data_IF_802965594071
#
_entry.id   IF_802965594071
#
_cell.length_a   1.000
_cell.length_b   1.000
_cell.length_c   1.000
_cell.angle_alpha   90.00
_cell.angle_beta   90.00
_cell.angle_gamma   90.00
#
_symmetry.space_group_name_H-M   'P 1'
#
loop_
_entity.id
_entity.type
_entity.pdbx_description
1 polymer ?
#
# COMPACT_ATOMS: atom_id res chain seq x y z
N UNK A 1 6.55 -58.59 24.46
CA UNK A 1 5.75 -57.42 23.17
C UNK A 1 6.44 -56.30 23.07
N UNK A 2 6.53 -55.63 24.20
CA UNK A 2 7.51 -54.26 24.38
C UNK A 2 8.82 -54.47 24.20
N UNK A 3 9.33 -55.72 24.41
CA UNK A 3 10.90 -55.38 24.21
C UNK A 3 10.83 -56.00 22.58
N UNK A 4 10.33 -56.61 21.91
CA UNK A 4 10.54 -56.42 20.34
C UNK A 4 9.95 -55.52 19.71
N UNK A 5 9.23 -54.49 20.16
CA UNK A 5 9.09 -52.88 19.31
C UNK A 5 10.63 -52.17 19.69
N UNK A 6 11.52 -52.35 20.67
CA UNK A 6 12.91 -51.86 21.06
C UNK A 6 13.80 -52.85 19.91
N UNK A 7 13.52 -53.81 19.98
CA UNK A 7 14.18 -54.69 19.54
C UNK A 7 14.32 -54.35 17.56
N UNK A 8 13.03 -53.98 17.04
CA UNK A 8 12.72 -53.62 15.65
C UNK A 8 13.07 -52.16 15.24
N UNK A 9 12.86 -51.44 16.05
CA UNK A 9 13.35 -49.98 15.80
C UNK A 9 15.20 -49.83 16.31
N UNK A 10 15.96 -50.65 16.21
CA UNK A 10 17.57 -50.82 16.38
C UNK A 10 17.68 -51.37 15.07
N UNK A 11 17.24 -52.53 14.77
CA UNK A 11 17.43 -52.99 13.27
C UNK A 11 17.43 -52.18 12.30
N UNK A 12 16.28 -51.53 12.41
CA UNK A 12 16.02 -50.23 11.10
C UNK A 12 16.81 -48.88 11.27
N UNK A 13 17.96 -48.99 12.69
CA UNK A 13 18.33 -48.04 12.49
C UNK A 13 19.82 -48.32 12.05
N UNK A 14 20.57 -49.58 12.28
CA UNK A 14 21.78 -49.98 11.96
C UNK A 14 21.49 -50.42 10.14
N UNK A 15 20.48 -50.06 9.25
CA UNK A 15 21.11 -50.56 8.26
C UNK A 15 21.43 -49.15 7.22
N UNK A 16 21.43 -47.93 8.22
CA UNK A 16 21.27 -46.42 7.42
C UNK A 16 22.79 -46.18 7.79
N UNK A 17 23.76 -46.82 8.26
CA UNK A 17 25.20 -46.61 8.51
C UNK A 17 25.74 -47.79 7.76
N UNK A 18 25.55 -48.26 6.60
CA UNK A 18 26.20 -49.01 5.51
C UNK A 18 25.88 -48.11 3.90
N UNK A 19 27.03 -46.72 4.35
CA UNK A 19 26.70 -45.82 3.06
C UNK A 19 28.75 -45.56 3.01
N UNK A 20 29.41 -46.07 2.94
CA UNK A 20 30.53 -46.39 2.40
C UNK A 20 30.98 -46.25 1.47
N UNK A 21 31.81 -45.38 0.63
CA UNK A 21 32.25 -45.57 -0.63
C UNK A 21 33.14 -44.32 -1.19
N UNK A 22 34.66 -43.43 -1.08
CA UNK A 22 35.20 -42.69 -2.00
C UNK A 22 35.50 -43.10 -2.69
N UNK A 23 34.78 -43.48 -4.35
CA UNK A 23 35.77 -43.71 -5.42
C UNK A 23 36.33 -42.63 -5.75
N UNK A 24 38.09 -42.98 -6.03
CA UNK A 24 39.24 -42.38 -6.64
C UNK A 24 38.68 -42.16 -8.04
N UNK A 25 39.39 -40.42 -8.43
CA UNK A 25 40.37 -40.63 -9.68
C UNK A 25 40.36 -41.52 -10.59
N UNK A 26 39.51 -41.79 -12.11
CA UNK A 26 40.59 -42.74 -13.14
C UNK A 26 39.91 -41.75 -14.00
N UNK A 27 41.15 -40.72 -14.33
CA UNK A 27 41.58 -40.31 -15.29
C UNK A 27 41.49 -41.60 -16.71
N UNK A 28 40.43 -41.08 -18.20
CA UNK A 28 40.24 -41.31 -19.50
C UNK A 28 38.95 -41.50 -19.85
N UNK A 29 39.07 -40.04 -20.79
CA UNK A 29 39.40 -39.79 -22.11
C UNK A 29 38.24 -40.45 -23.14
N UNK A 30 37.93 -41.83 -23.05
CA UNK A 30 37.29 -42.43 -24.59
C UNK A 30 35.71 -42.14 -24.91
N UNK A 31 35.57 -41.23 -25.25
CA UNK A 31 34.46 -40.59 -26.50
C UNK A 31 33.95 -42.46 -26.96
N UNK A 32 32.43 -42.31 -26.42
CA UNK A 32 31.45 -43.43 -27.20
C UNK A 32 30.10 -43.26 -26.51
N UNK A 33 29.06 -42.41 -26.96
CA UNK A 33 27.64 -42.13 -26.38
C UNK A 33 26.86 -43.64 -26.67
N UNK A 34 26.27 -44.63 -26.17
CA UNK A 34 25.22 -45.66 -26.72
C UNK A 34 24.15 -45.18 -25.63
N UNK A 35 22.67 -45.11 -25.65
CA UNK A 35 21.80 -45.67 -25.16
C UNK A 35 20.96 -44.42 -24.77
N UNK A 36 21.02 -42.83 -24.91
CA UNK A 36 19.73 -42.29 -25.13
C UNK A 36 19.47 -41.60 -26.61
N UNK A 37 20.14 -41.78 -27.58
CA UNK A 37 20.19 -41.44 -29.10
C UNK A 37 18.84 -42.51 -29.68
N UNK A 38 18.50 -43.65 -29.28
CA UNK A 38 17.82 -44.49 -30.14
C UNK A 38 16.88 -44.43 -29.88
N UNK A 39 16.00 -43.70 -28.58
CA UNK A 39 14.70 -43.25 -28.48
C UNK A 39 14.07 -42.09 -28.96
N UNK A 40 15.24 -40.84 -29.15
CA UNK A 40 14.25 -39.41 -29.60
C UNK A 40 14.83 -39.74 -30.99
N UNK A 41 14.11 -40.66 -31.82
CA UNK A 41 13.78 -40.54 -33.38
C UNK A 41 14.28 -39.39 -34.12
N UNK A 42 15.19 -39.22 -35.06
CA UNK A 42 15.40 -38.08 -35.27
C UNK A 42 14.59 -37.49 -36.49
N UNK A 43 13.61 -36.44 -36.48
CA UNK A 43 13.12 -35.75 -37.13
C UNK A 43 13.50 -34.19 -36.90
N UNK A 44 14.71 -33.71 -37.41
CA UNK A 44 14.54 -32.38 -37.92
C UNK A 44 13.44 -31.17 -37.68
N UNK A 45 13.71 -30.89 -36.64
CA UNK A 45 12.83 -28.97 -36.39
C UNK A 45 14.27 -28.34 -35.47
N UNK A 46 14.32 -27.34 -36.24
CA UNK A 46 15.20 -26.79 -35.64
C UNK A 46 14.27 -26.16 -34.52
N UNK A 47 14.11 -26.40 -33.43
CA UNK A 47 13.68 -25.45 -32.07
C UNK A 47 14.34 -24.07 -32.12
N UNK A 48 14.54 -22.94 -33.37
CA UNK A 48 15.05 -21.44 -32.07
C UNK A 48 14.28 -21.77 -30.94
N UNK A 49 14.48 -21.62 -29.75
CA UNK A 49 14.27 -21.24 -28.41
C UNK A 49 14.64 -19.85 -28.98
N UNK A 50 13.22 -19.18 -28.74
CA UNK A 50 13.39 -17.59 -28.82
C UNK A 50 13.33 -17.08 -27.32
N UNK A 51 14.71 -16.37 -26.80
CA UNK A 51 14.61 -16.00 -25.62
C UNK A 51 13.45 -14.61 -25.68
N UNK A 52 12.48 -14.83 -25.75
CA UNK A 52 11.10 -14.38 -25.40
C UNK A 52 11.08 -14.05 -24.20
N UNK A 53 10.89 -14.13 -23.01
CA UNK A 53 10.31 -13.73 -21.90
C UNK A 53 8.63 -12.52 -22.58
N UNK A 54 8.22 -12.96 -22.99
CA UNK A 54 7.19 -12.27 -23.25
C UNK A 54 6.89 -10.73 -22.48
N UNK A 55 6.84 -9.89 -22.61
CA UNK A 55 6.56 -8.81 -21.48
C UNK A 55 5.53 -8.32 -21.25
N UNK A 56 4.61 -8.86 -21.62
CA UNK A 56 3.25 -9.09 -21.29
C UNK A 56 2.13 -10.19 -20.40
N UNK A 57 2.47 -10.80 -20.20
CA UNK A 57 2.29 -11.63 -18.60
C UNK A 57 2.34 -11.01 -17.47
N UNK A 58 2.45 -9.68 -16.97
CA UNK A 58 3.00 -9.07 -15.85
C UNK A 58 0.63 -7.99 -15.69
N UNK A 59 1.20 -7.90 -14.80
CA UNK A 59 0.24 -6.82 -13.99
C UNK A 59 0.90 -5.23 -13.63
N UNK A 60 0.04 -4.28 -14.33
CA UNK A 60 0.75 -3.13 -13.43
C UNK A 60 -0.05 -2.60 -12.44
N UNK A 61 0.53 -2.70 -11.12
CA UNK A 61 0.08 -2.22 -10.20
C UNK A 61 0.71 -0.69 -9.49
N UNK A 62 -0.25 0.00 -8.85
CA UNK A 62 -0.01 1.27 -7.85
C UNK A 62 0.38 0.82 -6.10
N UNK A 63 1.70 1.32 -5.90
CA UNK A 63 2.36 1.17 -4.43
C UNK A 63 2.07 2.81 -4.66
N UNK A 64 1.95 2.58 -2.89
CA UNK A 64 1.67 4.44 -2.74
C UNK A 64 2.89 3.83 -1.26
N UNK A 65 3.92 5.12 -1.03
CA UNK A 65 5.14 5.08 -0.12
C UNK A 65 4.70 6.51 0.20
N UNK A 66 5.44 6.89 1.57
CA UNK A 66 5.53 7.91 2.08
C UNK A 66 6.48 8.91 1.31
N UNK A 67 6.37 10.08 0.95
CA UNK A 67 7.37 11.04 0.98
C UNK A 67 8.46 10.97 1.78
N UNK A 68 9.71 11.81 0.92
CA UNK A 68 10.75 12.16 1.85
C UNK A 68 10.38 13.24 3.31
N UNK A 69 8.75 13.90 3.57
CA UNK A 69 8.59 14.14 4.37
C UNK A 69 8.03 13.58 5.36
N UNK A 70 7.61 11.92 5.01
CA UNK A 70 6.82 11.14 5.95
C UNK A 70 5.72 11.42 6.18
N UNK A 71 5.07 12.98 5.32
CA UNK A 71 3.79 12.90 5.60
C UNK A 71 2.53 13.12 4.45
N UNK A 72 3.27 12.74 3.23
CA UNK A 72 2.24 12.29 2.50
C UNK A 72 2.81 10.88 1.26
N UNK A 73 2.35 10.97 0.70
CA UNK A 73 1.85 9.19 -0.01
C UNK A 73 2.57 9.81 -1.53
N UNK A 74 3.64 9.10 -2.30
CA UNK A 74 3.50 8.97 -3.75
C UNK A 74 3.54 7.72 -4.24
N UNK A 75 2.66 7.96 -5.42
CA UNK A 75 2.18 6.61 -6.43
C UNK A 75 3.46 6.63 -6.84
N UNK A 76 3.57 5.16 -6.97
CA UNK A 76 4.79 4.57 -7.81
C UNK A 76 3.88 3.34 -8.62
N UNK A 77 4.16 3.23 -9.62
CA UNK A 77 3.56 2.48 -10.87
C UNK A 77 4.59 0.93 -10.78
N UNK A 78 4.33 -0.06 -10.57
CA UNK A 78 4.83 -1.89 -10.67
C UNK A 78 4.72 -2.47 -11.50
N UNK A 79 5.55 -3.08 -12.50
CA UNK A 79 4.74 -4.20 -13.13
C UNK A 79 5.04 -5.30 -12.54
N UNK A 80 4.36 -6.26 -11.75
CA UNK A 80 4.29 -7.68 -10.74
C UNK A 80 4.46 -8.77 -12.13
N UNK A 81 5.14 -9.72 -12.58
CA UNK A 81 4.79 -10.97 -12.88
C UNK A 81 4.07 -11.78 -12.49
N UNK A 82 3.37 -12.57 -13.87
CA UNK A 82 2.21 -13.06 -13.22
C UNK A 82 2.60 -14.15 -12.07
N UNK A 83 1.36 -14.01 -10.97
CA UNK A 83 1.92 -14.90 -9.48
C UNK A 83 1.07 -15.63 -9.17
N UNK A 84 0.75 -16.59 -8.34
CA UNK A 84 0.07 -17.25 -7.73
C UNK A 84 -0.92 -16.76 -6.57
N UNK A 85 -0.72 -15.30 -6.10
CA UNK A 85 -1.33 -14.27 -5.52
C UNK A 85 -0.67 -13.46 -5.63
N UNK A 86 -1.73 -12.12 -6.43
CA UNK A 86 -1.40 -11.14 -6.29
C UNK A 86 -1.32 -10.20 -5.11
N UNK A 87 -2.27 -10.59 -4.73
CA UNK A 87 -2.32 -9.82 -3.36
C UNK A 87 -0.93 -9.72 -2.56
N UNK A 88 -0.82 -11.05 -1.94
CA UNK A 88 0.77 -11.31 -1.59
C UNK A 88 1.92 -10.90 -2.04
N UNK A 89 2.10 -10.55 -3.09
CA UNK A 89 3.06 -10.08 -4.30
C UNK A 89 3.04 -8.39 -4.05
N UNK A 90 1.58 -8.00 -4.28
CA UNK A 90 1.84 -6.88 -3.69
C UNK A 90 2.02 -6.08 -2.58
N UNK A 91 2.01 -6.69 -1.47
CA UNK A 91 2.53 -6.49 -0.11
C UNK A 91 3.87 -6.74 -0.03
N UNK A 92 4.34 -7.47 -0.80
CA UNK A 92 5.85 -7.90 -0.71
C UNK A 92 6.59 -6.85 -1.18
N UNK A 93 6.25 -6.77 -2.58
CA UNK A 93 6.67 -4.90 -3.12
C UNK A 93 6.43 -4.10 -2.84
N UNK A 94 5.28 -3.86 -1.85
CA UNK A 94 5.02 -2.92 -0.94
C UNK A 94 6.43 -3.04 0.38
N UNK A 95 6.43 -3.65 0.92
CA UNK A 95 7.61 -3.99 2.02
C UNK A 95 8.64 -3.79 1.27
N UNK A 96 9.05 -4.28 0.04
CA UNK A 96 10.42 -3.91 -0.36
C UNK A 96 10.47 -2.39 -0.65
N UNK A 97 9.81 -1.61 -0.22
CA UNK A 97 9.84 -0.38 -0.31
C UNK A 97 9.99 0.46 -1.98
N UNK A 98 10.38 1.80 -2.41
CA UNK A 98 10.05 2.33 -3.37
C UNK A 98 11.30 1.77 -4.50
N UNK A 99 11.32 2.32 -5.48
CA UNK A 99 12.10 1.28 -6.12
C UNK A 99 13.49 2.39 -7.12
N UNK A 100 12.95 3.79 -6.92
CA UNK A 100 13.53 4.84 -7.36
C UNK A 100 13.22 5.39 -5.96
N UNK A 101 14.65 6.05 -5.03
CA UNK A 101 14.86 6.43 -4.07
C UNK A 101 15.27 8.24 -4.37
N UNK A 102 14.60 8.80 -3.68
CA UNK A 102 14.72 10.42 -3.67
C UNK A 102 13.54 11.19 -2.84
N UNK A 103 12.53 10.97 -3.85
CA UNK A 103 11.26 11.75 -2.85
C UNK A 103 10.11 10.78 -2.30
N UNK A 104 10.55 9.21 -2.22
CA UNK A 104 9.90 8.68 -1.59
C UNK A 104 10.81 7.65 -1.02
N UNK A 105 10.59 6.98 0.14
CA UNK A 105 10.91 6.28 1.10
C UNK A 105 10.51 5.04 0.98
N UNK A 106 10.60 4.08 1.90
CA UNK A 106 10.29 3.06 2.92
C UNK A 106 9.27 3.35 3.76
N UNK A 107 8.19 2.66 3.95
CA UNK A 107 6.97 3.62 4.82
C UNK A 107 7.06 2.47 6.17
N UNK A 108 7.91 1.29 6.34
CA UNK A 108 8.04 0.23 7.56
C UNK A 108 9.67 -0.37 7.71
N UNK A 109 9.49 -0.54 8.95
CA UNK A 109 10.98 -1.17 9.07
C UNK A 109 11.55 -2.41 8.26
N UNK A 110 12.81 -2.49 7.22
CA UNK A 110 12.67 -3.30 6.30
C UNK A 110 12.92 -4.62 6.76
N UNK A 111 13.06 -4.70 8.22
CA UNK A 111 12.71 -6.34 9.23
C UNK A 111 11.47 -6.68 9.02
N UNK A 112 10.37 -5.27 8.35
CA UNK A 112 8.57 -6.01 8.63
C UNK A 112 8.76 -7.28 7.84
N UNK A 113 8.17 -8.04 8.01
CA UNK A 113 7.55 -9.42 6.79
C UNK A 113 5.84 -9.48 6.87
N UNK A 114 5.92 -10.07 5.95
CA UNK A 114 4.46 -10.23 5.64
C UNK A 114 4.22 -12.11 6.02
N UNK A 115 3.40 -12.26 7.19
CA UNK A 115 3.40 -13.08 7.66
C UNK A 115 2.43 -14.20 7.01
N UNK A 116 0.99 -13.62 6.47
CA UNK A 116 -0.13 -13.95 6.07
C UNK A 116 -1.16 -12.47 5.46
N UNK A 117 -1.85 -13.29 4.11
CA UNK A 117 -2.91 -12.64 3.94
C UNK A 117 -3.90 -12.97 3.50
N UNK A 118 -5.14 -13.08 3.67
CA UNK A 118 -6.51 -13.54 3.44
C UNK A 118 -7.31 -12.36 2.63
N UNK A 119 -8.29 -12.16 1.34
CA UNK A 119 -9.63 -11.68 1.55
C UNK A 119 -10.60 -12.32 1.75
N UNK A 120 -12.05 -11.26 2.31
CA UNK A 120 -13.19 -12.08 2.92
C UNK A 120 -13.98 -10.89 2.79
N UNK A 121 -15.29 -10.92 2.13
CA UNK A 121 -15.82 -10.00 2.31
C UNK A 121 -15.72 -8.21 2.09
N UNK A 122 -14.83 -8.20 1.01
CA UNK A 122 -14.36 -7.54 0.21
C UNK A 122 -13.28 -6.66 1.20
N UNK A 123 -12.98 -7.39 2.47
CA UNK A 123 -11.77 -6.77 3.70
C UNK A 123 -10.64 -7.70 3.41
N UNK A 124 -9.82 -7.04 3.10
CA UNK A 124 -8.33 -7.55 3.16
C UNK A 124 -7.75 -7.64 4.57
N UNK A 125 -7.47 -8.95 5.19
CA UNK A 125 -6.78 -8.73 6.50
C UNK A 125 -5.43 -9.31 5.98
N UNK A 126 -4.58 -8.50 6.55
CA UNK A 126 -3.32 -8.37 6.51
C UNK A 126 -2.28 -9.17 7.77
N UNK A 127 -1.75 -10.01 7.99
CA UNK A 127 -0.85 -10.39 9.08
C UNK A 127 0.43 -10.19 8.80
N UNK A 128 1.12 -9.25 9.69
CA UNK A 128 2.38 -9.01 9.67
C UNK A 128 3.54 -9.31 10.81
N UNK A 129 4.60 -8.77 10.77
CA UNK A 129 5.67 -9.09 11.82
C UNK A 129 5.57 -8.09 12.83
N UNK A 130 5.36 -8.18 13.59
CA UNK A 130 6.10 -6.76 15.23
C UNK A 130 6.72 -6.23 14.39
N UNK A 131 8.03 -5.72 14.02
CA UNK A 131 8.20 -4.72 13.38
C UNK A 131 6.90 -3.45 12.94
N UNK A 132 6.07 -4.14 12.16
CA UNK A 132 5.12 -3.52 11.47
C UNK A 132 4.62 -2.24 12.88
N UNK A 133 4.85 -2.22 14.30
CA UNK A 133 4.30 -1.44 14.80
C UNK A 133 5.04 -0.69 15.43
N UNK A 134 6.54 -1.07 14.77
CA UNK A 134 7.67 0.58 15.36
C UNK A 134 7.44 1.69 14.22
N UNK A 135 7.88 3.01 14.48
CA UNK A 135 7.98 3.68 13.77
C UNK A 135 9.20 3.69 13.17
N UNK A 136 9.24 4.20 11.76
CA UNK A 136 10.81 4.37 10.49
C UNK A 136 10.85 5.36 10.47
N UNK A 137 12.13 5.58 10.63
CA UNK A 137 12.26 7.27 10.42
C UNK A 137 11.75 8.46 10.75
N UNK A 138 11.49 9.29 9.99
CA UNK A 138 11.00 10.54 10.03
C UNK A 138 9.43 9.85 9.38
N UNK A 139 8.76 8.72 9.12
CA UNK A 139 7.73 8.52 8.79
C UNK A 139 6.37 8.57 10.04
N UNK A 140 5.34 9.41 9.24
CA UNK A 140 3.72 9.18 10.09
C UNK A 140 3.27 8.17 9.76
N UNK A 141 3.46 7.78 11.18
CA UNK A 141 2.65 6.35 11.61
C UNK A 141 1.07 6.11 10.64
N UNK A 142 0.71 7.36 10.44
CA UNK A 142 -0.72 6.93 9.66
C UNK A 142 -0.99 7.14 7.91
N UNK A 143 0.75 7.58 7.66
CA UNK A 143 0.77 7.77 6.36
C UNK A 143 1.67 6.22 5.72
N UNK A 144 2.45 5.67 6.74
CA UNK A 144 2.80 3.97 6.88
C UNK A 144 1.58 3.70 6.92
N UNK A 145 0.68 3.33 7.64
CA UNK A 145 -0.62 2.55 7.51
C UNK A 145 -1.43 2.73 6.01
N UNK A 146 -1.39 4.16 5.91
CA UNK A 146 -2.46 4.33 4.36
C UNK A 146 -1.38 4.11 3.25
N UNK A 147 -0.40 4.01 3.33
CA UNK A 147 0.43 3.59 2.10
C UNK A 147 -0.04 2.29 1.34
N UNK A 148 -0.40 1.10 2.82
CA UNK A 148 -0.37 0.05 2.71
C UNK A 148 -1.88 -0.35 2.41
N UNK A 149 -2.90 0.29 3.08
CA UNK A 149 -3.71 0.36 2.35
C UNK A 149 -4.64 0.91 1.01
N UNK A 150 -3.87 2.03 0.83
CA UNK A 150 -4.77 2.59 -0.68
C UNK A 150 -3.41 2.19 -1.65
N UNK A 151 -2.46 1.18 -1.46
CA UNK A 151 -1.79 -0.15 -2.36
C UNK A 151 -3.20 -1.17 -2.32
N UNK A 152 -3.31 -1.92 -1.06
CA UNK A 152 -4.76 -3.09 -1.53
C UNK A 152 -5.90 -2.50 -1.94
N UNK A 153 -6.44 -1.29 -1.78
CA UNK A 153 -7.67 -0.78 -1.92
C UNK A 153 -7.77 -0.22 -3.76
N UNK A 154 -6.69 -0.52 -4.13
CA UNK A 154 -6.61 -0.15 -6.07
C UNK A 154 -7.24 -1.38 -6.52
N UNK A 155 -7.36 -3.00 -5.90
CA UNK A 155 -8.63 -4.20 -6.62
C UNK A 155 -9.86 -3.71 -6.15
N UNK A 156 -10.53 -4.07 -7.11
CA UNK A 156 -11.73 -4.15 -6.88
C UNK A 156 -12.48 -4.59 -5.61
N UNK A 157 -11.62 -5.99 -5.59
CA UNK A 157 -12.24 -7.02 -4.71
C UNK A 157 -11.99 -6.74 -3.01
N UNK A 158 -11.11 -5.29 -3.02
CA UNK A 158 -10.80 -5.09 -2.04
C UNK A 158 -11.11 -3.34 -1.09
N UNK A 159 -12.23 -3.24 -0.76
CA UNK A 159 -12.65 -1.91 -0.63
C UNK A 159 -12.05 -1.57 1.00
N UNK A 160 -11.50 -2.30 1.92
CA UNK A 160 -11.74 -2.62 3.16
C UNK A 160 -9.76 -2.84 3.53
N UNK A 161 -9.57 -2.42 4.41
CA UNK A 161 -8.20 -3.04 5.19
C UNK A 161 -7.71 -3.39 6.36
N UNK A 162 -7.69 -4.45 7.02
CA UNK A 162 -7.28 -4.80 8.50
C UNK A 162 -6.10 -5.29 8.87
N UNK A 163 -5.89 -5.60 9.88
CA UNK A 163 -4.38 -5.71 9.98
C UNK A 163 -4.58 -6.75 11.20
N UNK A 164 -3.49 -7.62 11.22
CA UNK A 164 -3.07 -8.59 12.22
C UNK A 164 -1.67 -7.95 12.48
N UNK A 165 -1.22 -8.47 13.90
CA UNK A 165 0.31 -8.51 14.16
C UNK A 165 0.49 -9.80 14.54
N UNK A 166 1.69 -10.64 14.38
CA UNK A 166 1.88 -12.12 15.18
C UNK A 166 0.39 -12.63 15.18
N UNK A 167 -0.62 -12.66 14.39
CA UNK A 167 -1.21 -13.95 14.16
C UNK A 167 -2.64 -12.95 14.81
N UNK A 168 -2.36 -11.53 15.36
CA UNK A 168 -3.18 -11.10 16.70
C UNK A 168 -4.15 -9.53 16.16
N UNK A 169 -5.31 -9.39 16.05
CA UNK A 169 -6.27 -8.64 15.39
C UNK A 169 -5.03 -6.94 16.03
N UNK A 170 -5.18 -6.03 15.62
CA UNK A 170 -4.63 -5.34 16.16
C UNK A 170 -5.67 -4.01 15.30
N UNK A 171 -6.11 -3.70 16.47
CA UNK A 171 -7.29 -2.53 16.40
C UNK A 171 -7.00 -1.04 16.80
N UNK A 172 -5.59 -0.94 17.20
CA UNK A 172 -5.01 0.57 17.58
C UNK A 172 -3.89 0.54 17.45
N UNK A 173 -3.09 1.35 16.59
CA UNK A 173 -1.70 2.05 16.29
C UNK A 173 -1.76 3.18 16.86
N UNK A 174 -0.99 3.79 17.70
CA UNK A 174 -0.66 4.89 18.36
C UNK A 174 -1.77 5.48 18.99
N UNK A 175 -2.65 6.81 17.62
CA UNK A 175 -4.04 7.47 17.95
C UNK A 175 -4.93 6.79 16.87
N UNK A 176 -4.82 6.29 16.03
CA UNK A 176 -5.42 5.55 14.96
C UNK A 176 -5.57 4.78 15.43
N UNK A 177 -6.90 4.47 14.88
CA UNK A 177 -8.06 2.85 14.52
C UNK A 177 -7.92 2.56 13.57
N UNK A 178 -7.38 1.63 12.88
CA UNK A 178 -7.21 0.44 12.30
C UNK A 178 -8.08 -0.82 12.07
N UNK A 179 -8.98 -0.96 12.55
CA UNK A 179 -10.02 -1.92 12.89
C UNK A 179 -10.53 -2.18 11.34
N UNK A 180 -10.73 -1.10 10.87
CA UNK A 180 -11.63 -0.82 9.64
C UNK A 180 -11.00 0.43 8.36
N UNK A 181 -10.07 -0.03 7.35
CA UNK A 181 -9.81 1.34 6.98
C UNK A 181 -9.75 1.01 5.35
N UNK A 182 -10.59 2.34 4.59
CA UNK A 182 -10.27 2.77 3.39
C UNK A 182 -9.40 3.58 2.84
N UNK A 183 -9.60 3.67 1.35
CA UNK A 183 -8.80 4.56 0.62
C UNK A 183 -8.37 5.74 1.11
N UNK A 184 -7.64 6.85 1.50
CA UNK A 184 -7.96 7.54 1.42
C UNK A 184 -7.28 8.87 1.21
N UNK A 185 -7.30 9.36 -0.05
CA UNK A 185 -7.51 10.51 -1.12
C UNK A 185 -6.38 11.31 -0.36
N UNK A 186 -6.77 12.47 0.59
CA UNK A 186 -5.93 13.68 1.10
C UNK A 186 -4.45 13.02 1.92
N UNK A 187 -4.28 11.79 1.33
CA UNK A 187 -2.56 11.80 1.63
C UNK A 187 -2.26 11.43 0.67
N UNK A 188 -2.36 11.83 -0.62
CA UNK A 188 -1.98 11.13 -1.82
C UNK A 188 -1.69 12.36 -2.40
N UNK A 189 -0.20 12.69 -2.51
CA UNK A 189 0.83 13.77 -3.39
C UNK A 189 0.00 14.16 -4.39
N UNK A 190 -1.01 15.18 -4.52
CA UNK A 190 -1.31 15.81 -6.05
C UNK A 190 -2.69 15.21 -6.68
N UNK A 191 -2.96 14.75 -5.16
CA UNK A 191 -4.40 13.69 -5.43
C UNK A 191 -5.63 14.84 -5.47
N UNK A 192 -5.33 15.78 -4.40
CA UNK A 192 -6.38 17.10 -4.17
C UNK A 192 -6.41 17.94 -5.57
N UNK A 193 -7.11 17.37 -6.30
CA UNK A 193 -7.87 18.26 -6.93
C UNK A 193 -8.96 17.84 -8.09
N UNK A 194 -10.31 17.22 -7.25
CA UNK A 194 -11.07 17.03 -8.36
C UNK A 194 -12.63 16.99 -6.96
N UNK A 195 -12.53 18.53 -7.15
CA UNK A 195 -13.84 19.34 -6.17
C UNK A 195 -14.73 20.18 -7.47
N UNK A 196 -15.21 19.39 -8.09
CA UNK A 196 -16.29 20.37 -9.58
C UNK A 196 -17.50 21.12 -8.70
N UNK A 197 -17.63 22.23 -8.66
CA UNK A 197 -18.69 22.76 -8.51
C UNK A 197 -19.09 23.49 -7.16
N UNK A 198 -18.66 24.31 -7.06
CA UNK A 198 -20.17 25.76 -6.43
C UNK A 198 -20.17 26.67 -7.32
N UNK A 199 -20.75 26.65 -8.58
CA UNK A 199 -21.73 27.75 -9.14
C UNK A 199 -21.90 29.11 -8.50
N UNK A 200 -21.27 29.82 -8.55
CA UNK A 200 -21.54 31.49 -8.37
C UNK A 200 -22.77 31.76 -8.96
N UNK A 201 -23.76 31.33 -8.52
CA UNK A 201 -25.47 31.49 -9.09
C UNK A 201 -25.90 32.58 -8.32
N UNK A 202 -25.65 34.02 -8.73
CA UNK A 202 -25.89 35.30 -8.35
C UNK A 202 -27.48 35.37 -8.79
N UNK A 203 -28.45 34.74 -7.67
CA UNK A 203 -29.88 34.76 -8.08
C UNK A 203 -30.01 36.74 -7.54
N UNK A 204 -30.97 37.25 -8.51
CA UNK A 204 -31.29 38.10 -8.21
C UNK A 204 -32.19 38.50 -6.88
N UNK A 205 -32.36 39.56 -6.01
CA UNK A 205 -32.85 40.01 -4.78
C UNK A 205 -34.00 40.92 -4.77
N UNK A 206 -35.24 40.87 -5.37
CA UNK A 206 -35.67 41.54 -4.70
C UNK A 206 -37.57 41.24 -4.07
N UNK A 207 -38.07 41.64 -3.50
CA UNK A 207 -37.96 42.35 -2.00
C UNK A 207 -38.57 41.80 -0.97
N UNK A 208 -38.93 41.89 0.28
CA UNK A 208 -39.94 41.72 1.34
C UNK A 208 -39.59 42.99 2.55
N UNK A 209 -40.95 43.12 2.37
CA UNK A 209 -41.53 44.60 3.41
C UNK A 209 -41.56 43.91 4.87
N UNK A 210 -41.47 44.68 5.57
CA UNK A 210 -42.17 44.32 7.07
C UNK A 210 -42.19 46.03 7.73
N UNK A 211 -43.37 46.43 8.17
CA UNK A 211 -43.76 47.01 8.40
C UNK A 211 -43.92 46.41 9.98
N UNK A 212 -43.18 46.97 11.42
CA UNK A 212 -43.89 47.36 12.18
C UNK A 212 -43.25 47.96 12.75
N UNK A 213 -44.28 48.94 13.45
CA UNK A 213 -44.57 50.11 14.40
C UNK A 213 -45.10 50.39 15.80
N UNK A 214 -44.54 50.45 16.82
CA UNK A 214 -44.86 51.03 17.65
C UNK A 214 -44.27 51.73 18.89
N UNK A 215 -44.80 52.80 19.06
CA UNK A 215 -43.93 54.01 20.39
C UNK A 215 -43.93 53.51 21.25
N UNK A 216 -43.02 53.80 22.48
CA UNK A 216 -43.12 55.24 23.09
C UNK A 216 -41.92 55.78 23.98
N UNK A 217 -41.93 56.90 24.01
CA UNK A 217 -41.14 58.26 24.95
C UNK A 217 -39.51 57.80 25.50
N UNK A 218 -39.09 58.77 25.55
CA UNK A 218 -38.54 60.06 26.16
C UNK A 218 -37.61 60.74 25.99
N UNK A 219 -37.83 62.49 26.51
CA UNK A 219 -36.76 63.33 26.63
C UNK A 219 -35.51 63.01 26.91
N UNK A 220 -34.31 63.97 26.41
CA UNK A 220 -34.20 65.40 26.81
C UNK A 220 -33.03 65.99 25.69
N UNK A 221 -33.03 67.30 25.19
CA UNK A 221 -32.26 67.86 24.50
C UNK A 221 -30.83 68.41 25.36
N UNK A 222 -29.79 68.36 25.07
CA UNK A 222 -29.55 70.52 24.73
C UNK A 222 -29.18 70.59 23.65
N UNK A 223 -29.11 72.37 23.51
CA UNK A 223 -28.56 72.96 22.32
C UNK A 223 -27.69 73.31 22.31
N UNK A 224 -26.50 73.77 21.12
CA UNK A 224 -25.20 74.44 20.86
C UNK A 224 -25.07 74.76 19.63
N UNK A 225 -25.47 76.08 19.82
CA UNK A 225 -25.66 77.09 18.47
C UNK A 225 -24.68 77.60 17.87
N UNK A 226 -25.21 77.68 16.28
CA UNK A 226 -24.86 78.47 15.06
C UNK A 226 -23.20 79.28 15.25
N UNK A 227 -22.36 79.35 14.27
CA UNK A 227 -21.77 80.25 13.65
C UNK A 227 -21.55 80.73 11.96
N UNK A 228 -22.02 81.52 11.62
CA UNK A 228 -21.80 81.79 10.01
C UNK A 228 -21.00 81.46 8.93
N UNK A 229 -22.33 81.18 7.96
CA UNK A 229 -21.77 81.35 6.56
C UNK A 229 -21.70 82.87 6.36
N UNK A 230 -20.33 83.30 5.31
CA UNK A 230 -20.30 84.02 4.20
C UNK A 230 -19.71 84.30 3.50
N UNK A 231 -19.91 84.90 2.68
CA UNK A 231 -19.86 84.83 0.82
C UNK A 231 -18.42 85.53 0.44
N UNK A 232 -18.19 85.48 -0.88
CA UNK A 232 -17.74 86.80 -1.91
C UNK A 232 -16.20 87.07 -1.84
N UNK A 233 -15.37 86.60 -3.01
CA UNK A 233 -15.08 87.37 -4.25
C UNK A 233 -13.92 88.32 -3.98
N UNK A 234 -13.01 88.78 -5.10
CA UNK A 234 -11.92 90.08 -5.44
C UNK A 234 -10.54 89.52 -4.89
N UNK A 235 -9.60 89.49 -5.54
CA UNK A 235 -9.39 89.57 -7.55
C UNK A 235 -8.30 88.87 -7.77
#
# INVERSE_FOLDING_TARGET
MKKYLFYLGVLLIATFLVGCGTLQTLVKEDSEPSSFADWIGSANEEVNVPATSNLGDGKMISLYFPDSTGKQLIKEERNIPKTLSLARETVTQWLMGPAVQGEAQAAVDPATTLLDIAIKDEVAIVDLSREFTQMHGNVNQEVAVYGLVNTLTQFPTVREVTFRVEGKPLTQLGSLDVTRLSYREGLVKGGGNLSGGSNSVVSPALPSNTNTNTNTNTMDSPSGLNIFSSQLSAS
#
